data_IF_248655666883
#
_entry.id   IF_248655666883
#
_cell.length_a   1.000
_cell.length_b   1.000
_cell.length_c   1.000
_cell.angle_alpha   90.00
_cell.angle_beta   90.00
_cell.angle_gamma   90.00
#
_symmetry.space_group_name_H-M   'P 1'
#
loop_
_entity.id
_entity.type
_entity.pdbx_description
1 polymer ?
#
# COMPACT_ATOMS: atom_id res chain seq x y z
N UNK A 1 -3.34 -13.82 -22.17
CA UNK A 1 -4.04 -12.28 -22.64
C UNK A 1 -3.08 -11.42 -22.47
N UNK A 2 -3.19 -10.19 -23.59
CA UNK A 2 -2.35 -9.38 -23.80
C UNK A 2 -2.48 -7.68 -23.50
N UNK A 3 -1.38 -7.25 -24.03
CA UNK A 3 -1.52 -5.76 -23.89
C UNK A 3 -0.70 -5.16 -24.99
N UNK A 4 -0.91 -3.92 -25.13
CA UNK A 4 0.17 -3.15 -26.09
C UNK A 4 1.28 -2.05 -25.19
N UNK A 5 2.28 -1.91 -25.35
CA UNK A 5 3.19 -1.12 -24.77
C UNK A 5 3.81 0.03 -25.97
N UNK A 6 3.55 0.78 -25.99
CA UNK A 6 4.15 2.14 -26.59
C UNK A 6 5.21 2.65 -25.75
N UNK A 7 6.38 3.08 -27.15
CA UNK A 7 7.34 4.16 -27.04
C UNK A 7 8.39 4.55 -27.91
N UNK A 8 9.13 5.44 -27.72
CA UNK A 8 10.05 6.18 -28.73
C UNK A 8 9.31 6.35 -29.72
N UNK A 9 9.50 6.48 -31.12
CA UNK A 9 9.12 6.69 -32.03
C UNK A 9 7.53 6.02 -32.45
N UNK A 10 6.68 5.86 -32.26
CA UNK A 10 5.48 4.78 -32.18
C UNK A 10 6.23 3.62 -32.14
N UNK A 11 7.25 2.95 -31.93
CA UNK A 11 7.15 1.51 -31.39
C UNK A 11 6.63 1.14 -30.12
N UNK A 12 6.18 -0.09 -30.89
CA UNK A 12 5.25 -1.19 -29.39
C UNK A 12 5.68 -2.62 -29.86
N UNK A 13 5.65 -3.29 -28.90
CA UNK A 13 5.27 -4.82 -28.28
C UNK A 13 4.28 -5.24 -27.53
N UNK A 14 4.19 -6.33 -27.86
CA UNK A 14 3.51 -6.91 -26.94
C UNK A 14 3.44 -7.45 -25.78
N UNK A 15 2.72 -7.96 -24.85
CA UNK A 15 3.20 -8.00 -23.35
C UNK A 15 1.52 -8.85 -23.16
N UNK A 16 2.51 -10.67 -22.39
CA UNK A 16 1.44 -11.87 -21.75
C UNK A 16 1.08 -10.93 -20.09
N UNK A 17 -0.07 -10.72 -20.16
CA UNK A 17 -0.49 -9.90 -19.03
C UNK A 17 -1.17 -11.14 -17.57
N UNK A 18 -0.89 -12.84 -18.20
CA UNK A 18 -0.80 -13.69 -17.12
C UNK A 18 0.43 -14.36 -16.53
N UNK A 19 2.01 -13.47 -17.16
CA UNK A 19 2.84 -13.04 -16.28
C UNK A 19 3.05 -12.33 -14.80
N UNK A 20 3.36 -12.67 -13.47
CA UNK A 20 3.79 -11.24 -12.34
C UNK A 20 4.32 -10.52 -13.16
N UNK A 21 3.99 -9.12 -12.32
CA UNK A 21 4.03 -7.99 -12.30
C UNK A 21 5.88 -7.45 -12.75
N UNK A 22 6.18 -8.64 -11.39
CA UNK A 22 8.00 -8.68 -11.63
C UNK A 22 8.99 -8.63 -12.85
N UNK A 23 8.58 -9.74 -13.46
CA UNK A 23 8.99 -10.39 -14.77
C UNK A 23 8.63 -9.30 -15.73
N UNK A 24 7.40 -8.72 -15.49
CA UNK A 24 6.96 -8.21 -16.89
C UNK A 24 7.35 -6.70 -16.94
N UNK A 25 7.44 -6.20 -15.81
CA UNK A 25 8.58 -5.23 -15.47
C UNK A 25 9.84 -5.15 -16.05
N UNK A 26 10.66 -6.70 -15.79
CA UNK A 26 11.70 -6.18 -16.12
C UNK A 26 12.06 -6.51 -17.68
N UNK A 27 11.25 -7.38 -18.09
CA UNK A 27 10.61 -7.44 -20.03
C UNK A 27 10.91 -6.03 -20.38
N UNK A 28 9.67 -5.41 -20.27
CA UNK A 28 9.41 -4.05 -20.45
C UNK A 28 10.77 -2.87 -20.91
N UNK A 29 11.79 -3.20 -19.64
CA UNK A 29 12.49 -2.33 -19.00
C UNK A 29 13.60 -2.46 -20.29
N UNK A 30 13.56 -3.79 -20.36
CA UNK A 30 14.82 -4.25 -21.55
C UNK A 30 14.76 -3.98 -22.72
N UNK A 31 13.52 -3.85 -23.07
CA UNK A 31 12.89 -3.35 -24.36
C UNK A 31 13.03 -2.40 -24.91
N UNK A 32 12.88 -1.35 -23.86
CA UNK A 32 13.34 0.16 -24.57
C UNK A 32 14.91 0.51 -23.62
N UNK A 33 15.52 -0.59 -23.50
CA UNK A 33 16.92 -0.27 -23.78
C UNK A 33 17.38 0.34 -22.29
N UNK A 34 16.57 0.28 -20.87
CA UNK A 34 17.02 0.99 -19.90
C UNK A 34 17.88 -0.08 -18.88
N UNK A 35 18.24 0.56 -18.39
CA UNK A 35 19.35 -0.16 -16.73
C UNK A 35 18.65 -0.97 -15.72
N UNK A 36 19.12 -1.93 -15.26
CA UNK A 36 18.12 -2.59 -14.64
C UNK A 36 18.31 -2.17 -12.91
N UNK A 37 19.00 -1.21 -12.86
CA UNK A 37 18.45 0.17 -11.45
C UNK A 37 17.45 1.18 -12.16
N UNK A 38 16.92 1.10 -13.37
CA UNK A 38 15.79 2.27 -13.61
C UNK A 38 14.76 1.42 -13.03
N UNK A 39 14.29 2.57 -12.39
CA UNK A 39 12.54 2.38 -11.99
C UNK A 39 11.97 2.57 -13.05
N UNK A 40 10.59 1.79 -13.64
CA UNK A 40 10.18 1.99 -14.89
C UNK A 40 8.50 1.73 -14.04
N UNK A 41 7.41 2.23 -14.38
CA UNK A 41 5.98 1.66 -14.27
C UNK A 41 5.35 1.79 -16.04
N UNK A 42 3.89 1.43 -15.59
CA UNK A 42 3.22 1.66 -17.25
C UNK A 42 2.24 3.04 -16.69
N UNK A 43 1.70 3.78 -17.34
CA UNK A 43 0.43 5.14 -18.12
C UNK A 43 -0.56 4.00 -18.84
N UNK A 44 -1.96 4.05 -18.44
CA UNK A 44 -2.49 4.21 -19.50
C UNK A 44 -2.89 5.85 -20.68
N UNK A 45 -3.46 5.89 -21.93
CA UNK A 45 -3.60 6.47 -22.69
C UNK A 45 -3.81 8.26 -22.10
N UNK A 46 -4.88 7.98 -20.74
CA UNK A 46 -5.28 8.95 -19.78
C UNK A 46 -4.04 10.18 -18.82
N UNK A 47 -2.52 8.94 -19.21
CA UNK A 47 -1.87 9.43 -18.40
C UNK A 47 -1.92 8.94 -16.40
N UNK A 48 -3.15 8.12 -16.64
CA UNK A 48 -2.94 7.20 -15.28
C UNK A 48 -1.60 6.25 -14.93
N UNK A 49 -0.92 6.61 -14.06
CA UNK A 49 0.10 5.42 -13.07
C UNK A 49 -0.58 3.86 -12.80
N UNK A 50 0.05 3.28 -13.04
CA UNK A 50 -0.57 1.88 -12.72
C UNK A 50 0.11 1.44 -11.49
N UNK A 51 0.96 2.17 -10.96
CA UNK A 51 2.08 1.71 -9.51
C UNK A 51 2.10 0.75 -9.53
N UNK A 52 2.49 -0.17 -10.40
CA UNK A 52 3.22 -1.57 -10.35
C UNK A 52 4.72 -1.23 -9.93
N UNK A 53 5.23 -0.17 -9.61
CA UNK A 53 6.68 -0.10 -9.02
C UNK A 53 6.52 -0.07 -7.65
N UNK A 54 5.26 -0.36 -6.97
CA UNK A 54 4.55 0.07 -6.01
C UNK A 54 4.72 -1.29 -4.97
N UNK A 55 4.22 -1.99 -5.79
CA UNK A 55 3.88 -3.78 -5.56
C UNK A 55 5.30 -4.40 -4.59
N UNK A 56 4.83 -4.77 -3.42
CA UNK A 56 5.48 -5.32 -2.67
C UNK A 56 5.18 -7.14 -2.68
N UNK A 57 3.94 -7.25 -2.65
CA UNK A 57 3.67 -8.89 -3.13
C UNK A 57 4.49 -9.44 -4.30
N UNK A 58 5.30 -10.44 -4.41
CA UNK A 58 5.85 -10.91 -5.43
C UNK A 58 4.53 -11.75 -5.91
N UNK A 59 4.77 -12.02 -7.42
CA UNK A 59 3.79 -13.16 -7.68
C UNK A 59 2.41 -13.12 -7.97
N UNK A 60 2.08 -11.25 -7.90
CA UNK A 60 0.82 -11.13 -8.53
C UNK A 60 0.66 -10.82 -10.33
N UNK A 61 -0.47 -11.56 -10.66
CA UNK A 61 -0.50 -11.24 -12.12
C UNK A 61 -1.13 -10.20 -12.78
N UNK A 62 -0.53 -9.64 -13.70
CA UNK A 62 -0.62 -8.29 -14.33
C UNK A 62 -1.83 -7.86 -14.77
N UNK A 63 -2.34 -9.15 -15.09
CA UNK A 63 -3.86 -9.29 -15.65
C UNK A 63 -5.24 -8.52 -14.54
N UNK A 64 -4.14 -8.65 -12.83
CA UNK A 64 -5.26 -7.70 -11.93
C UNK A 64 -5.10 -6.37 -12.18
N UNK A 65 -4.27 -5.57 -12.91
CA UNK A 65 -4.21 -3.72 -12.85
C UNK A 65 -3.96 -3.34 -14.52
N UNK A 66 -4.16 -4.83 -15.45
CA UNK A 66 -3.84 -4.22 -16.82
C UNK A 66 -5.19 -4.63 -17.69
N UNK A 67 -5.72 -3.87 -17.76
CA UNK A 67 -7.11 -4.27 -19.03
C UNK A 67 -6.28 -4.72 -20.27
N UNK A 68 -7.25 -5.98 -20.20
CA UNK A 68 -6.26 -6.48 -21.75
C UNK A 68 -6.57 -6.11 -22.77
N UNK A 69 -5.91 -5.67 -23.79
CA UNK A 69 -5.75 -5.27 -25.14
C UNK A 69 -5.77 -3.65 -25.31
N UNK A 70 -5.92 -3.01 -23.82
CA UNK A 70 -5.34 -1.69 -23.92
C UNK A 70 -3.47 -1.30 -24.50
N UNK A 71 -3.68 0.09 -24.49
CA UNK A 71 -2.75 0.67 -24.60
C UNK A 71 -1.88 1.47 -23.43
N UNK A 72 -0.69 1.11 -23.34
CA UNK A 72 0.31 1.36 -22.36
C UNK A 72 1.26 1.98 -22.92
N UNK A 73 1.82 3.02 -21.74
CA UNK A 73 3.01 3.81 -22.27
C UNK A 73 3.71 3.38 -21.24
N UNK A 74 5.39 3.09 -21.87
CA UNK A 74 6.56 3.33 -20.16
C UNK A 74 6.58 4.19 -20.00
N UNK A 75 6.66 4.58 -18.64
CA UNK A 75 7.24 5.99 -17.81
C UNK A 75 8.40 5.20 -17.12
N UNK A 76 9.00 6.36 -16.97
CA UNK A 76 10.27 6.57 -15.97
C UNK A 76 10.19 7.13 -14.78
N UNK A 77 10.21 6.42 -13.43
CA UNK A 77 9.92 6.80 -12.26
C UNK A 77 11.26 7.67 -11.40
N UNK A 78 11.48 9.12 -11.62
CA UNK A 78 12.76 9.39 -11.27
C UNK A 78 12.38 9.61 -9.54
N UNK A 79 13.29 9.19 -9.24
CA UNK A 79 13.54 9.61 -7.45
C UNK A 79 14.96 10.61 -7.28
N UNK A 80 14.67 10.96 -6.36
CA UNK A 80 15.83 11.77 -5.62
C UNK A 80 16.82 11.20 -5.47
N UNK A 81 18.53 11.52 -5.50
CA UNK A 81 19.83 10.90 -5.36
C UNK A 81 19.75 10.17 -4.66
N UNK A 82 20.74 8.73 -4.66
CA UNK A 82 20.92 8.05 -3.72
C UNK A 82 21.77 8.55 -2.74
N UNK A 83 21.28 8.34 -1.42
CA UNK A 83 22.09 8.62 -0.25
C UNK A 83 21.54 10.42 0.32
N UNK A 84 20.77 10.48 0.13
CA UNK A 84 19.91 12.01 -0.13
C UNK A 84 18.33 11.82 1.10
N UNK A 85 18.60 12.74 1.59
CA UNK A 85 17.28 12.72 2.51
C UNK A 85 16.09 12.79 1.64
N UNK A 86 16.03 13.07 0.47
CA UNK A 86 15.31 13.28 -0.62
C UNK A 86 15.05 11.88 -1.76
N UNK A 87 16.14 11.12 -1.79
CA UNK A 87 16.00 9.80 -2.16
C UNK A 87 14.79 8.80 -2.80
N UNK A 88 13.53 9.18 -1.49
CA UNK A 88 12.44 8.13 -1.69
C UNK A 88 11.37 9.77 -2.46
N UNK A 89 11.96 10.83 -2.32
CA UNK A 89 10.97 11.77 -3.11
C UNK A 89 10.40 11.33 -4.63
N UNK A 90 9.67 11.49 -5.11
CA UNK A 90 8.62 11.49 -6.57
C UNK A 90 9.24 12.58 -6.93
N UNK A 91 10.33 13.02 -8.00
CA UNK A 91 10.61 13.67 -8.60
C UNK A 91 9.94 13.68 -10.24
N UNK A 92 9.55 13.12 -10.66
CA UNK A 92 8.22 12.92 -12.38
C UNK A 92 8.23 11.68 -12.69
N UNK A 93 7.40 12.00 -13.38
CA UNK A 93 6.78 10.63 -13.59
C UNK A 93 7.55 10.74 -15.26
N UNK A 94 8.36 10.46 -16.32
CA UNK A 94 8.24 10.38 -17.72
C UNK A 94 8.13 9.57 -18.42
N UNK A 95 7.26 10.04 -19.80
CA UNK A 95 6.99 9.11 -20.94
C UNK A 95 8.03 8.70 -21.32
N UNK A 96 8.44 7.56 -22.06
CA UNK A 96 9.69 7.36 -22.97
C UNK A 96 8.73 7.10 -24.11
N UNK A 97 8.36 8.36 -24.39
CA UNK A 97 7.38 8.75 -25.63
C UNK A 97 8.50 9.80 -26.30
N UNK A 98 8.32 9.73 -27.95
CA UNK A 98 9.18 11.01 -28.56
C UNK A 98 8.35 12.81 -28.90
N UNK A 99 6.93 11.94 -28.69
CA UNK A 99 5.88 13.57 -28.94
C UNK A 99 4.57 12.88 -28.21
N UNK A 100 5.24 13.24 -26.35
CA UNK A 100 4.00 12.83 -25.70
C UNK A 100 3.21 13.95 -25.94
N UNK A 101 1.85 13.90 -25.80
CA UNK A 101 0.69 14.79 -25.69
C UNK A 101 0.70 15.65 -24.79
N UNK A 102 0.18 16.87 -24.78
CA UNK A 102 1.02 17.77 -22.95
C UNK A 102 -0.43 17.44 -22.44
N UNK A 103 -1.25 16.91 -22.56
CA UNK A 103 -2.72 16.49 -21.24
C UNK A 103 -1.87 15.33 -20.84
N UNK A 104 -1.00 14.16 -21.44
CA UNK A 104 -0.71 13.12 -20.89
C UNK A 104 0.61 13.60 -19.47
N UNK A 105 0.96 14.43 -20.39
CA UNK A 105 2.11 15.44 -19.22
C UNK A 105 1.67 16.38 -18.39
N UNK A 106 0.50 16.75 -18.21
CA UNK A 106 -0.06 17.44 -17.23
C UNK A 106 -0.63 16.24 -16.42
N UNK A 107 -1.18 15.35 -16.69
CA UNK A 107 -1.74 14.03 -16.31
C UNK A 107 -0.73 13.27 -15.37
N UNK A 108 0.65 13.19 -16.06
CA UNK A 108 1.26 12.35 -14.86
C UNK A 108 2.39 13.52 -14.06
N UNK A 109 2.35 14.74 -14.17
CA UNK A 109 3.20 15.66 -13.28
C UNK A 109 2.10 15.84 -12.12
N UNK A 110 0.69 15.84 -12.55
CA UNK A 110 -0.41 16.11 -11.01
C UNK A 110 -0.19 14.75 -10.53
N UNK A 111 0.12 13.53 -10.56
CA UNK A 111 -0.08 12.63 -10.24
C UNK A 111 1.05 12.43 -9.63
N UNK A 112 2.12 12.87 -9.75
CA UNK A 112 3.89 12.68 -9.41
C UNK A 112 3.79 13.20 -7.83
N UNK A 113 3.17 15.04 -8.13
CA UNK A 113 2.95 16.13 -7.10
C UNK A 113 1.71 15.44 -6.26
N UNK A 114 0.88 15.08 -6.75
CA UNK A 114 0.31 14.18 -5.68
C UNK A 114 0.95 13.63 -4.54
N UNK A 115 1.57 12.55 -5.30
CA UNK A 115 2.23 11.50 -4.40
C UNK A 115 3.01 11.87 -3.28
N UNK A 116 3.83 13.01 -3.89
CA UNK A 116 5.17 13.57 -3.19
C UNK A 116 4.50 14.14 -1.98
N UNK A 117 3.16 14.70 -2.39
CA UNK A 117 2.78 15.78 -0.89
C UNK A 117 2.40 14.58 -0.26
N UNK A 118 1.67 13.90 -0.39
CA UNK A 118 1.57 12.47 0.45
C UNK A 118 2.22 12.04 0.79
N UNK A 119 3.18 11.45 0.94
CA UNK A 119 4.89 11.13 1.17
C UNK A 119 4.84 11.66 2.26
N UNK A 120 5.28 13.26 2.08
CA UNK A 120 5.75 14.48 2.58
C UNK A 120 5.09 14.80 3.62
N UNK A 121 2.98 14.36 3.79
CA UNK A 121 2.43 14.62 4.41
C UNK A 121 2.54 13.23 5.41
N UNK A 122 2.72 11.99 5.37
CA UNK A 122 2.24 11.26 5.78
C UNK A 122 4.12 10.90 6.69
N UNK A 123 5.29 11.22 6.46
CA UNK A 123 6.58 11.44 6.71
C UNK A 123 6.21 12.81 8.28
N UNK A 124 6.04 13.82 8.30
CA UNK A 124 5.32 14.44 9.23
C UNK A 124 4.49 14.06 9.77
N UNK A 125 3.77 13.29 9.68
CA UNK A 125 2.63 12.50 10.82
C UNK A 125 3.53 11.36 11.91
N UNK A 126 4.51 10.69 10.93
CA UNK A 126 5.48 9.96 11.59
C UNK A 126 6.31 10.58 12.59
N UNK A 127 6.68 11.86 12.02
CA UNK A 127 7.94 12.44 12.57
C UNK A 127 7.03 12.90 14.04
N UNK A 128 6.09 13.56 14.16
CA UNK A 128 5.09 14.37 15.34
C UNK A 128 4.57 13.02 15.80
N UNK A 129 4.32 11.81 15.65
CA UNK A 129 4.15 10.71 16.73
C UNK A 129 4.89 10.13 17.26
N UNK A 130 6.58 10.43 16.78
CA UNK A 130 7.78 10.15 17.58
C UNK A 130 8.41 11.08 18.55
N UNK A 131 7.76 12.41 18.78
CA UNK A 131 8.06 13.20 19.44
C UNK A 131 7.09 13.32 20.51
N UNK A 132 5.99 12.77 20.62
CA UNK A 132 4.95 12.54 21.85
C UNK A 132 4.85 10.61 22.65
N UNK A 133 5.90 10.95 23.16
CA UNK A 133 5.33 9.90 24.84
C UNK A 133 6.20 10.68 25.94
N UNK A 134 6.09 11.96 26.81
CA UNK A 134 6.52 12.14 28.24
C UNK A 134 4.94 12.38 29.01
N UNK A 135 4.79 11.22 29.53
CA UNK A 135 3.65 10.88 30.01
C UNK A 135 3.84 12.00 31.52
N UNK A 136 3.18 12.58 31.75
CA UNK A 136 3.24 13.65 32.75
C UNK A 136 2.41 13.01 34.02
N UNK A 137 3.26 12.00 34.58
CA UNK A 137 2.57 11.77 36.16
C UNK A 137 2.93 12.95 36.90
N UNK A 138 2.44 13.73 37.52
CA UNK A 138 2.75 14.23 38.76
C UNK A 138 1.18 14.15 39.24
N UNK A 139 1.68 13.21 40.51
CA UNK A 139 0.86 12.91 41.90
C UNK A 139 1.18 13.35 42.80
N UNK A 140 0.94 14.65 43.06
CA UNK A 140 1.19 15.24 44.35
C UNK A 140 -0.23 15.10 45.35
N UNK A 141 0.46 14.58 46.48
CA UNK A 141 -0.37 13.84 48.02
C UNK A 141 -0.47 15.43 48.70
N UNK A 142 -1.65 15.55 49.16
CA UNK A 142 -1.25 17.34 50.27
C UNK A 142 -2.92 15.97 50.94
N UNK A 143 -2.27 16.03 52.54
CA UNK A 143 -2.57 15.69 53.85
C UNK A 143 -2.59 16.29 54.54
N UNK A 144 -4.27 16.31 54.94
CA UNK A 144 -4.51 16.94 56.19
C UNK A 144 -5.71 17.35 57.36
N UNK A 145 -6.40 17.21 58.51
CA UNK A 145 -7.06 15.74 58.61
C UNK A 145 -8.38 16.00 59.23
N UNK A 146 -9.13 14.80 59.63
CA UNK A 146 -10.22 14.63 60.66
C UNK A 146 -10.95 15.36 61.28
N UNK A 147 -12.49 14.89 61.33
CA UNK A 147 -13.29 14.62 62.26
C UNK A 147 -14.53 14.22 62.16
N UNK A 148 -15.35 13.68 61.93
CA UNK A 148 -16.40 13.11 63.25
C UNK A 148 -17.36 12.61 63.06
N UNK A 149 -18.65 11.27 63.16
CA UNK A 149 -19.27 10.85 62.27
C UNK A 149 -21.23 10.65 62.60
N UNK A 150 -21.80 9.99 61.82
CA UNK A 150 -23.04 9.28 62.29
C UNK A 150 -24.01 9.21 61.14
N UNK A 151 -24.38 8.09 60.80
CA UNK A 151 -25.06 7.24 60.36
C UNK A 151 -27.01 8.21 59.81
N UNK A 152 -27.23 7.14 59.07
CA UNK A 152 -28.90 6.29 58.95
C UNK A 152 -28.60 6.16 57.56
N UNK A 153 -29.75 4.70 57.64
CA UNK A 153 -29.77 3.82 56.49
C UNK A 153 -31.91 3.85 56.41
N UNK A 154 -32.40 3.09 55.55
CA UNK A 154 -32.51 3.13 54.18
C UNK A 154 -33.93 2.81 54.72
N UNK A 155 -34.23 2.37 52.67
CA UNK A 155 -35.81 1.69 52.07
C UNK A 155 -36.60 1.92 51.37
N UNK A 156 -37.67 1.83 50.57
CA UNK A 156 -37.12 0.74 49.36
C UNK A 156 -38.34 1.29 48.29
N UNK A 157 -38.72 0.69 47.16
CA UNK A 157 -39.40 0.26 46.07
C UNK A 157 -38.92 -0.31 44.64
N UNK A 158 -39.39 -1.65 44.86
CA UNK A 158 -39.62 -2.71 43.53
C UNK A 158 -40.84 -3.25 43.68
N UNK A 159 -41.55 -3.66 42.27
CA UNK A 159 -42.09 -4.93 42.19
C UNK A 159 -42.39 -5.23 40.27
N UNK A 160 -41.25 -5.85 39.87
CA UNK A 160 -41.61 -7.35 39.08
C UNK A 160 -42.31 -7.24 37.50
N UNK A 161 -42.39 -8.13 36.60
CA UNK A 161 -41.41 -9.38 36.71
C UNK A 161 -41.76 -9.67 35.17
N UNK A 162 -40.98 -10.37 34.84
CA UNK A 162 -40.44 -11.64 33.47
C UNK A 162 -41.12 -11.38 31.88
N UNK A 163 -40.65 -12.43 31.04
CA UNK A 163 -39.92 -13.60 30.67
C UNK A 163 -39.08 -13.57 29.65
N UNK A 164 -38.74 -14.44 29.24
CA UNK A 164 -37.97 -14.57 27.86
C UNK A 164 -36.32 -14.66 27.32
N UNK A 165 -35.80 -15.74 26.76
CA UNK A 165 -34.12 -16.06 26.65
C UNK A 165 -33.74 -15.67 25.64
N UNK A 166 -32.48 -15.81 25.37
CA UNK A 166 -31.85 -15.51 24.18
C UNK A 166 -30.90 -16.42 23.62
N UNK A 167 -30.87 -16.30 22.17
CA UNK A 167 -29.78 -17.09 21.23
C UNK A 167 -28.98 -16.86 21.08
N UNK A 168 -28.08 -18.00 21.82
CA UNK A 168 -26.93 -18.93 21.27
C UNK A 168 -25.36 -18.06 20.71
N UNK A 169 -24.73 -17.92 21.22
CA UNK A 169 -22.91 -18.11 21.24
C UNK A 169 -22.74 -19.74 20.34
N UNK A 170 -22.19 -19.84 19.63
CA UNK A 170 -21.62 -21.49 19.29
C UNK A 170 -20.38 -21.16 17.94
N UNK A 171 -19.17 -20.89 18.04
CA UNK A 171 -18.73 -21.06 16.84
C UNK A 171 -16.87 -21.24 17.12
N UNK A 172 -16.27 -21.93 17.39
CA UNK A 172 -14.71 -22.47 16.69
C UNK A 172 -14.71 -24.04 16.56
N UNK A 173 -12.97 -24.15 15.48
CA UNK A 173 -12.12 -23.31 15.63
C UNK A 173 -11.37 -23.78 14.46
N UNK A 174 -10.69 -23.14 14.22
CA UNK A 174 -9.56 -23.02 12.87
C UNK A 174 -9.25 -24.33 12.53
N UNK A 175 -9.13 -24.55 11.17
CA UNK A 175 -8.14 -25.95 11.29
C UNK A 175 -6.27 -25.72 10.70
N UNK A 176 -5.27 -25.09 11.18
CA UNK A 176 -4.00 -25.27 11.01
C UNK A 176 -3.91 -26.46 9.73
N UNK A 177 -3.29 -26.82 9.13
CA UNK A 177 -2.58 -27.91 8.62
C UNK A 177 -1.46 -27.79 7.88
N UNK A 178 -0.01 -27.65 9.09
CA UNK A 178 0.99 -27.91 8.28
C UNK A 178 1.38 -29.98 8.80
N UNK A 179 2.37 -30.10 7.29
CA UNK A 179 2.82 -31.44 7.59
C UNK A 179 2.47 -32.31 6.78
N UNK A 180 2.87 -32.92 5.45
CA UNK A 180 3.57 -33.95 5.50
C UNK A 180 4.95 -33.57 4.48
N UNK A 181 6.06 -33.69 4.82
CA UNK A 181 7.34 -34.13 4.26
C UNK A 181 7.09 -35.98 3.88
N UNK A 182 7.71 -36.11 2.72
CA UNK A 182 8.45 -37.58 2.76
C UNK A 182 8.03 -38.93 2.23
N UNK A 183 8.40 -38.48 0.58
CA UNK A 183 9.60 -40.23 0.28
C UNK A 183 10.06 -39.57 -1.42
N UNK A 184 11.42 -38.93 -1.14
CA UNK A 184 12.21 -39.57 -2.29
C UNK A 184 12.69 -40.40 -2.51
N UNK A 185 12.60 -41.56 -3.17
CA UNK A 185 13.83 -42.40 -3.73
C UNK A 185 12.95 -43.44 -4.71
N UNK A 186 13.62 -43.98 -5.64
CA UNK A 186 14.49 -44.14 -6.42
C UNK A 186 14.53 -44.91 -7.54
N UNK A 187 15.39 -44.97 -9.04
CA UNK A 187 15.58 -46.19 -9.95
C UNK A 187 14.24 -46.68 -10.35
N UNK A 188 14.18 -46.57 -11.66
CA UNK A 188 14.90 -47.35 -13.02
C UNK A 188 14.57 -47.18 -14.02
#
# INVERSE_FOLDING_TARGET
MFIFIKHGDNQQFLVNTNCSVFPLLQYTRSKVGLRKTDTIDLCDESGTMKLLFLMKTPGEYASKFLTARDIYYVCKVERGAPGTKLENAYRAFVPLLKNPEPELLDALRTQCDFMERSRVKMLRTLEAKKVTPIESTVNLPVRLPKHGPLQHSPLPTRPSEEDGPPPTRRGPPFKTRADNLGRRDKHR
#
